data_IF_313350896786
#
_entry.id   IF_313350896786
#
_cell.length_a   1.000
_cell.length_b   1.000
_cell.length_c   1.000
_cell.angle_alpha   90.00
_cell.angle_beta   90.00
_cell.angle_gamma   90.00
#
_symmetry.space_group_name_H-M   'P 1'
#
loop_
_entity.id
_entity.type
_entity.pdbx_description
1 polymer ?
#
# COMPACT_ATOMS: atom_id res chain seq x y z
N UNK A 1 1.53 18.99 -15.40
CA UNK A 1 2.19 17.72 -14.23
C UNK A 1 1.39 17.92 -13.04
N UNK A 2 0.55 16.02 -13.41
CA UNK A 2 -0.30 15.76 -12.31
C UNK A 2 0.43 15.88 -11.10
N UNK A 3 -0.28 16.53 -10.02
CA UNK A 3 -0.08 16.63 -9.33
C UNK A 3 0.10 15.53 -7.67
N UNK A 4 0.53 14.69 -7.33
CA UNK A 4 1.34 13.69 -6.99
C UNK A 4 0.40 13.91 -5.39
N UNK A 5 -0.44 13.30 -4.50
CA UNK A 5 -0.65 13.38 -3.00
C UNK A 5 -0.37 12.29 -2.61
N UNK A 6 0.01 12.72 -1.38
CA UNK A 6 0.88 11.42 -0.11
C UNK A 6 0.02 11.38 0.71
N UNK A 7 -0.06 10.34 1.25
CA UNK A 7 -0.24 9.99 2.63
C UNK A 7 0.42 8.83 3.65
N UNK A 8 0.64 9.77 5.03
CA UNK A 8 1.22 9.06 5.83
C UNK A 8 0.28 8.18 7.08
N UNK A 9 0.69 6.93 6.91
CA UNK A 9 -0.20 5.91 7.77
C UNK A 9 0.14 6.41 9.35
N UNK A 10 -0.93 6.11 9.65
CA UNK A 10 -0.22 6.16 11.71
C UNK A 10 0.29 5.01 12.18
N UNK A 11 0.72 5.44 13.35
CA UNK A 11 2.00 4.59 13.96
C UNK A 11 1.29 2.99 13.71
N UNK A 12 -0.32 2.66 13.74
CA UNK A 12 -0.61 1.86 14.56
C UNK A 12 -1.87 1.27 13.29
N UNK A 13 -1.12 1.34 12.18
CA UNK A 13 -1.97 0.47 11.03
C UNK A 13 -2.51 -1.04 11.30
N UNK A 14 -3.48 -0.92 11.48
CA UNK A 14 -4.35 -2.69 12.00
C UNK A 14 -6.15 -2.15 12.12
N UNK A 15 -6.29 -3.59 12.06
CA UNK A 15 -7.81 -3.19 11.91
C UNK A 15 -8.55 -2.19 13.15
N UNK A 16 -8.05 -2.13 14.11
CA UNK A 16 -8.44 -0.82 14.85
C UNK A 16 -8.49 0.48 14.50
N UNK A 17 -7.34 0.83 13.60
CA UNK A 17 -7.55 2.22 13.22
C UNK A 17 -7.91 2.09 11.77
N UNK A 18 -8.15 1.23 10.73
CA UNK A 18 -8.71 0.69 9.48
C UNK A 18 -9.72 1.95 9.27
N UNK A 19 -10.51 2.24 9.85
CA UNK A 19 -11.60 3.04 9.59
C UNK A 19 -10.80 4.76 9.52
N UNK A 20 -10.20 5.22 10.25
CA UNK A 20 -9.55 6.53 10.25
C UNK A 20 -8.10 6.55 8.52
N UNK A 21 -8.04 5.07 8.65
CA UNK A 21 -6.50 4.83 7.39
C UNK A 21 -7.79 5.06 6.24
N UNK A 22 -9.14 4.39 6.09
CA UNK A 22 -9.63 3.84 4.49
C UNK A 22 -10.33 4.76 4.07
N UNK A 23 -10.96 5.47 4.60
CA UNK A 23 -11.83 7.00 4.44
C UNK A 23 -10.79 8.25 3.49
N UNK A 24 -9.84 8.43 4.28
CA UNK A 24 -8.58 9.61 3.48
C UNK A 24 -8.10 8.89 2.02
N UNK A 25 -7.90 7.51 2.52
CA UNK A 25 -7.51 6.76 1.11
C UNK A 25 -8.08 6.67 -0.12
N UNK A 26 -9.26 6.67 -0.24
CA UNK A 26 -10.57 6.40 -0.83
C UNK A 26 -10.67 7.61 -1.50
N UNK A 27 -10.61 8.71 -0.34
CA UNK A 27 -10.75 10.32 -1.01
C UNK A 27 -9.79 10.58 -2.16
N UNK A 28 -8.36 10.36 -1.51
CA UNK A 28 -7.21 10.68 -2.18
C UNK A 28 -7.16 9.47 -3.37
N UNK A 29 -7.43 8.60 -3.16
CA UNK A 29 -7.59 8.00 -5.27
C UNK A 29 -8.29 8.58 -5.81
N UNK A 30 -10.10 9.12 -5.47
CA UNK A 30 -11.01 9.65 -6.32
C UNK A 30 -10.60 11.25 -6.71
N UNK A 31 -9.82 11.59 -5.55
CA UNK A 31 -9.09 13.11 -6.27
C UNK A 31 -8.53 13.33 -6.89
N UNK A 32 -7.08 12.06 -6.94
CA UNK A 32 -6.40 12.49 -7.39
C UNK A 32 -5.72 11.43 -8.72
N UNK A 33 -5.09 11.78 -9.41
CA UNK A 33 -4.71 10.22 -10.06
C UNK A 33 -3.10 9.78 -9.55
N UNK A 34 -2.57 10.04 -9.41
CA UNK A 34 -1.47 9.50 -8.36
C UNK A 34 -1.23 10.00 -6.77
N UNK A 35 -1.68 8.99 -6.52
CA UNK A 35 -1.69 8.62 -5.00
C UNK A 35 -0.09 7.37 -4.08
N UNK A 36 0.33 8.63 -3.15
CA UNK A 36 1.50 8.09 -2.95
C UNK A 36 1.31 7.61 -1.40
N UNK A 37 1.47 6.30 -0.71
CA UNK A 37 1.37 6.30 0.41
C UNK A 37 2.99 5.63 1.45
N UNK A 38 2.98 6.44 2.25
CA UNK A 38 4.16 6.76 3.32
C UNK A 38 3.71 5.71 4.64
N UNK A 39 4.65 5.12 4.83
CA UNK A 39 4.26 3.81 5.83
C UNK A 39 5.27 3.87 6.57
N UNK A 40 6.24 4.78 6.53
CA UNK A 40 7.37 5.18 7.49
C UNK A 40 7.20 4.94 8.69
N UNK A 41 5.75 6.25 9.19
CA UNK A 41 5.43 5.94 10.40
C UNK A 41 4.89 4.66 11.33
N UNK A 42 4.87 4.07 10.12
CA UNK A 42 3.54 2.47 10.72
C UNK A 42 4.42 1.61 11.35
N UNK A 43 4.79 1.37 12.66
CA UNK A 43 5.59 0.64 13.38
C UNK A 43 4.68 -0.49 13.85
N UNK A 44 2.92 -0.82 13.61
CA UNK A 44 2.70 -1.85 13.80
C UNK A 44 1.60 -2.39 12.19
N UNK A 45 1.99 -2.73 11.44
CA UNK A 45 1.34 -3.44 10.12
C UNK A 45 0.59 -4.92 10.37
N UNK A 46 -0.45 -4.74 10.12
CA UNK A 46 -1.75 -6.09 10.20
C UNK A 46 -2.11 -6.40 8.81
N UNK A 47 -2.66 -8.14 9.02
CA UNK A 47 -3.11 -7.81 7.04
C UNK A 47 -4.54 -7.65 7.01
N UNK A 48 -5.12 -6.77 8.05
CA UNK A 48 -6.50 -6.13 7.40
C UNK A 48 -5.43 -4.69 6.73
N UNK A 49 -4.29 -4.08 6.92
CA UNK A 49 -3.90 -2.99 5.87
C UNK A 49 -3.22 -3.76 4.44
N UNK A 50 -2.73 -5.05 5.12
CA UNK A 50 -2.11 -5.37 3.27
C UNK A 50 -3.73 -5.85 2.95
N UNK A 51 -4.53 -5.94 3.70
CA UNK A 51 -6.09 -6.36 2.62
C UNK A 51 -6.57 -4.70 2.31
N UNK A 52 -6.43 -3.80 2.71
CA UNK A 52 -6.29 -2.43 2.59
C UNK A 52 -6.04 -2.43 1.08
N UNK A 53 -4.22 -1.82 1.18
CA UNK A 53 -3.78 -1.75 0.12
C UNK A 53 -3.81 -2.19 -1.12
N UNK A 54 -4.12 -3.83 -1.01
CA UNK A 54 -4.74 -4.66 -2.28
C UNK A 54 -6.27 -3.95 -2.69
N UNK A 55 -6.42 -3.95 -1.99
CA UNK A 55 -8.20 -3.39 -2.88
C UNK A 55 -8.28 -1.68 -3.14
N UNK A 56 -7.34 -0.89 -2.27
CA UNK A 56 -7.30 0.19 -3.04
C UNK A 56 -6.68 0.67 -4.01
N UNK A 57 -5.30 -0.57 -4.31
CA UNK A 57 -4.66 -0.66 -5.40
C UNK A 57 -5.81 -1.04 -6.54
N UNK A 58 -6.43 -1.85 -7.26
CA UNK A 58 -7.14 -2.21 -7.62
C UNK A 58 -8.54 -1.16 -7.86
N UNK A 59 -8.94 -1.04 -6.91
CA UNK A 59 -9.71 0.61 -6.97
C UNK A 59 -9.06 1.32 -7.97
N UNK A 60 -7.76 2.15 -7.76
CA UNK A 60 -7.10 2.86 -8.60
C UNK A 60 -7.25 2.43 -10.04
N UNK A 61 -6.77 0.92 -10.25
CA UNK A 61 -6.47 0.52 -11.32
C UNK A 61 -7.83 0.89 -12.10
N UNK A 62 -8.93 0.34 -11.52
CA UNK A 62 -10.27 0.34 -11.99
C UNK A 62 -10.52 1.61 -12.83
N UNK A 63 -10.10 2.74 -12.14
CA UNK A 63 -10.34 4.26 -12.35
C UNK A 63 -9.76 5.27 -13.22
N UNK A 64 -8.09 4.11 -13.34
CA UNK A 64 -7.08 4.60 -14.50
C UNK A 64 -6.50 5.65 -13.54
N UNK A 65 -5.97 5.26 -12.73
CA UNK A 65 -5.50 6.13 -11.15
C UNK A 65 -4.53 4.91 -10.66
N UNK A 66 -3.26 5.77 -10.33
CA UNK A 66 -2.05 4.97 -9.74
C UNK A 66 -1.73 5.02 -8.07
N UNK A 67 -1.83 3.84 -7.72
CA UNK A 67 -1.30 3.90 -6.29
C UNK A 67 0.24 3.29 -6.25
N UNK A 68 0.99 4.14 -5.38
CA UNK A 68 1.98 3.16 -4.88
C UNK A 68 2.56 3.76 -3.86
N UNK A 69 3.92 2.93 -3.06
CA UNK A 69 4.11 2.92 -1.91
C UNK A 69 5.26 4.18 -1.61
N UNK A 70 5.44 4.74 -0.94
CA UNK A 70 6.96 5.82 -0.98
C UNK A 70 7.92 5.42 -0.71
N UNK A 71 8.16 3.84 -0.20
CA UNK A 71 8.92 3.25 0.03
C UNK A 71 8.97 1.74 -0.23
N UNK A 72 9.86 0.78 -0.90
CA UNK A 72 9.40 -0.82 -0.51
C UNK A 72 9.19 -1.00 0.70
N UNK A 73 8.30 -2.14 0.65
CA UNK A 73 8.20 -3.13 1.85
C UNK A 73 9.10 -3.17 2.40
N UNK A 74 9.29 -2.77 3.57
CA UNK A 74 10.32 -2.96 4.77
C UNK A 74 10.22 -4.31 5.26
N UNK A 75 11.12 -4.74 6.26
CA UNK A 75 11.17 -6.31 6.83
C UNK A 75 9.62 -6.68 7.30
N UNK A 76 9.16 -5.52 8.05
CA UNK A 76 7.63 -6.14 8.96
C UNK A 76 6.85 -6.52 7.57
N UNK A 77 6.67 -5.83 6.77
CA UNK A 77 5.70 -5.57 5.33
C UNK A 77 5.86 -7.13 4.52
N UNK A 78 7.32 -7.55 4.76
CA UNK A 78 7.89 -8.58 3.95
C UNK A 78 7.13 -9.72 4.81
N UNK A 79 7.33 -9.48 5.85
CA UNK A 79 7.28 -10.70 7.08
C UNK A 79 5.87 -11.24 6.47
N UNK A 80 4.59 -10.08 6.52
CA UNK A 80 2.90 -10.12 6.46
C UNK A 80 3.07 -10.72 4.86
N UNK A 81 3.08 -10.41 3.73
CA UNK A 81 3.14 -10.57 2.50
C UNK A 81 3.71 -11.81 2.38
N UNK A 82 5.13 -12.39 3.22
CA UNK A 82 5.48 -14.21 3.06
C UNK A 82 3.99 -14.71 3.74
N UNK A 83 3.98 -14.52 4.82
CA UNK A 83 3.10 -14.95 5.80
C UNK A 83 1.83 -15.52 4.78
N UNK A 84 1.34 -14.16 4.31
CA UNK A 84 -0.13 -14.20 3.53
C UNK A 84 -0.14 -14.84 2.32
N UNK A 85 1.40 -15.45 1.64
CA UNK A 85 1.55 -16.19 0.24
C UNK A 85 1.84 -15.33 -1.04
N UNK A 86 1.81 -13.80 -0.22
CA UNK A 86 2.19 -12.88 -1.55
C UNK A 86 3.22 -13.01 -2.30
N UNK A 87 4.35 -13.75 -1.72
CA UNK A 87 5.84 -13.90 -1.73
C UNK A 87 6.12 -14.95 -3.03
N UNK A 88 4.86 -15.92 -3.49
CA UNK A 88 4.44 -17.10 -3.88
C UNK A 88 4.26 -17.11 -5.12
N UNK A 89 5.53 -17.23 -6.23
CA UNK A 89 5.22 -16.95 -7.48
C UNK A 89 4.58 -15.40 -7.65
N UNK A 90 5.69 -14.77 -6.92
CA UNK A 90 5.33 -12.97 -7.36
C UNK A 90 4.64 -12.45 -8.74
N UNK A 91 4.49 -12.03 -9.48
CA UNK A 91 3.93 -11.70 -10.87
C UNK A 91 5.16 -10.02 -10.88
N UNK A 92 5.19 -9.67 -11.62
CA UNK A 92 6.42 -8.36 -12.18
C UNK A 92 5.17 -7.08 -11.69
N UNK A 93 4.12 -6.97 -11.90
CA UNK A 93 3.13 -5.79 -11.29
C UNK A 93 3.29 -6.04 -9.70
N UNK A 94 3.17 -7.19 -8.93
CA UNK A 94 3.33 -7.05 -7.29
C UNK A 94 4.97 -7.12 -7.14
N UNK A 95 5.95 -7.29 -7.31
CA UNK A 95 7.23 -6.96 -7.34
C UNK A 95 7.46 -5.54 -7.49
N UNK A 96 7.21 -4.88 -8.67
CA UNK A 96 6.41 -3.15 -9.11
C UNK A 96 6.22 -2.80 -7.54
N UNK A 97 4.96 -3.06 -7.09
CA UNK A 97 4.29 -2.36 -6.26
C UNK A 97 4.56 -2.57 -4.89
N UNK A 98 5.26 -3.85 -4.22
CA UNK A 98 5.72 -3.40 -3.01
C UNK A 98 7.19 -3.61 -2.46
N UNK A 99 7.85 -4.00 -4.15
CA UNK A 99 9.36 -4.06 -3.81
C UNK A 99 10.07 -2.66 -4.70
N UNK A 100 9.61 -1.95 -5.18
CA UNK A 100 10.06 -1.10 -6.54
C UNK A 100 10.72 -1.84 -7.59
N UNK A 101 10.46 -3.42 -8.11
CA UNK A 101 11.13 -3.88 -8.81
C UNK A 101 12.14 -4.84 -8.21
N UNK A 102 12.93 -4.55 -7.36
CA UNK A 102 14.09 -5.47 -6.27
C UNK A 102 13.34 -6.20 -5.47
N UNK A 103 13.13 -7.34 -5.78
CA UNK A 103 12.69 -8.25 -4.64
C UNK A 103 13.38 -8.60 -3.39
N UNK A 104 13.48 -8.61 -2.24
CA UNK A 104 14.29 -8.89 -1.11
C UNK A 104 15.08 -9.62 -1.50
N UNK A 105 16.39 -9.98 -0.86
CA UNK A 105 18.06 -11.13 -1.32
C UNK A 105 17.30 -12.16 -0.21
#
# INVERSE_FOLDING_TARGET
MMATNSLVFNENACLQSIGDIAGPLLESIDAHADTVIDLSQATRIDLSILQLLVSARRHADQIGHDLRLAQPADARLTTLLDAAGFLTAIVPADATFWFHGDLPQ
#
